data_IF_273766548542
#
_entry.id   IF_273766548542
#
_cell.length_a   1.000
_cell.length_b   1.000
_cell.length_c   1.000
_cell.angle_alpha   90.00
_cell.angle_beta   90.00
_cell.angle_gamma   90.00
#
_symmetry.space_group_name_H-M   'P 1'
#
loop_
_entity.id
_entity.type
_entity.pdbx_description
1 polymer ?
#
# COMPACT_ATOMS: atom_id res chain seq x y z
N UNK A 1 -11.39 4.51 -6.70
CA UNK A 1 -11.50 5.00 -8.27
C UNK A 1 -10.15 5.37 -8.46
N UNK A 2 -9.76 5.29 -9.26
CA UNK A 2 -8.28 5.44 -9.92
C UNK A 2 -8.38 6.81 -10.11
N UNK A 3 -7.58 7.81 -9.91
CA UNK A 3 -7.09 9.06 -10.06
C UNK A 3 -6.44 8.41 -11.81
N UNK A 4 -7.30 9.25 -12.76
CA UNK A 4 -6.94 9.48 -14.29
C UNK A 4 -6.31 10.88 -14.35
N UNK A 5 -5.10 10.96 -14.76
CA UNK A 5 -4.66 12.31 -15.29
C UNK A 5 -4.45 12.43 -16.91
N UNK A 6 -5.59 13.58 -17.36
CA UNK A 6 -5.41 13.60 -19.15
C UNK A 6 -4.32 14.07 -19.50
N UNK A 7 -4.00 15.37 -18.77
CA UNK A 7 -2.29 16.01 -19.19
C UNK A 7 -1.56 15.22 -19.23
N UNK A 8 -1.07 14.50 -18.63
CA UNK A 8 0.30 14.08 -18.46
C UNK A 8 0.38 12.32 -18.99
N UNK A 9 -1.15 12.08 -19.05
CA UNK A 9 -1.89 10.66 -19.47
C UNK A 9 -1.17 9.87 -18.49
N UNK A 10 -1.81 9.09 -17.49
CA UNK A 10 -1.59 8.58 -16.56
C UNK A 10 -2.68 8.33 -16.00
N UNK A 11 -2.64 6.71 -15.71
CA UNK A 11 -3.74 6.19 -14.60
C UNK A 11 -3.07 6.04 -13.04
N UNK A 12 -3.55 6.51 -12.46
CA UNK A 12 -2.83 6.46 -10.97
C UNK A 12 -3.43 5.34 -10.32
N UNK A 13 -3.22 4.05 -9.69
CA UNK A 13 -3.75 3.09 -9.31
C UNK A 13 -3.23 3.05 -7.90
N UNK A 14 -4.44 3.09 -6.70
CA UNK A 14 -3.64 2.92 -5.38
C UNK A 14 -4.08 1.64 -4.85
N UNK A 15 -2.76 0.95 -4.32
CA UNK A 15 -2.71 -0.53 -3.57
C UNK A 15 -2.05 -0.31 -2.64
N UNK A 16 -2.97 -1.05 -1.39
CA UNK A 16 -2.46 -1.00 -0.12
C UNK A 16 -2.59 -2.17 0.35
N UNK A 17 -1.12 -2.34 1.55
CA UNK A 17 -0.84 -3.83 1.92
C UNK A 17 -1.26 -3.36 2.70
N UNK A 18 -2.95 -4.13 3.76
CA UNK A 18 -3.06 -4.42 4.97
C UNK A 18 -2.53 -5.30 5.67
N UNK A 19 -3.01 -5.30 6.96
CA UNK A 19 -2.80 -6.48 8.18
C UNK A 19 -1.82 -6.35 8.91
N UNK A 20 -1.76 -7.12 10.62
CA UNK A 20 -1.69 -7.09 11.64
C UNK A 20 0.17 -6.51 11.77
N UNK A 21 0.62 -5.92 12.78
CA UNK A 21 2.24 -5.23 13.40
C UNK A 21 2.79 -6.63 12.74
N UNK A 22 3.91 -6.27 12.44
CA UNK A 22 5.20 -6.97 12.12
C UNK A 22 5.10 -8.38 10.80
N UNK A 23 3.87 -8.42 9.98
CA UNK A 23 3.85 -9.13 9.65
C UNK A 23 4.18 -9.34 8.07
N UNK A 24 4.69 -8.57 7.32
CA UNK A 24 5.89 -8.30 6.43
C UNK A 24 5.50 -7.69 5.23
N UNK A 25 4.24 -6.90 5.25
CA UNK A 25 4.34 -4.69 4.93
C UNK A 25 5.05 -4.66 4.08
N UNK A 26 6.12 -3.95 4.70
CA UNK A 26 7.30 -3.18 4.59
C UNK A 26 8.19 -4.30 3.98
N UNK A 27 8.35 -5.57 4.45
CA UNK A 27 9.43 -6.22 4.12
C UNK A 27 8.52 -6.46 2.33
N UNK A 28 7.69 -6.38 2.51
CA UNK A 28 7.02 -7.06 1.16
C UNK A 28 7.32 -5.46 -0.13
N UNK A 29 7.26 -4.36 0.26
CA UNK A 29 7.46 -2.95 -0.53
C UNK A 29 8.82 -2.81 -0.48
N UNK A 30 9.73 -2.80 0.51
CA UNK A 30 11.50 -3.21 0.15
C UNK A 30 11.49 -4.13 -0.88
N UNK A 31 11.06 -5.36 -0.92
CA UNK A 31 11.62 -6.33 -1.71
C UNK A 31 11.08 -5.66 -3.25
N UNK A 32 9.61 -5.25 -3.74
CA UNK A 32 9.42 -5.03 -4.58
C UNK A 32 10.37 -3.26 -5.28
N UNK A 33 10.29 -2.62 -4.21
CA UNK A 33 11.10 -1.70 -4.89
C UNK A 33 12.66 -1.79 -4.75
N UNK A 34 13.47 -3.23 -4.01
CA UNK A 34 14.56 -3.35 -4.43
C UNK A 34 15.09 -4.17 -5.97
N UNK A 35 14.02 -4.69 -6.36
CA UNK A 35 13.36 -5.77 -7.80
C UNK A 35 13.14 -4.82 -8.96
N UNK A 36 12.47 -3.41 -8.57
CA UNK A 36 12.28 -2.72 -9.68
C UNK A 36 13.27 -2.16 -10.30
N UNK A 37 13.21 -2.03 -11.78
CA UNK A 37 14.28 -1.34 -12.49
C UNK A 37 14.56 0.20 -11.62
N UNK A 38 16.17 0.81 -11.47
CA UNK A 38 15.59 1.93 -11.30
C UNK A 38 15.34 2.92 -11.71
N UNK A 39 14.93 3.19 -13.23
CA UNK A 39 14.53 4.02 -14.01
C UNK A 39 12.95 3.98 -14.15
N UNK A 40 12.42 2.94 -13.48
CA UNK A 40 11.26 2.86 -13.69
C UNK A 40 10.81 3.33 -12.00
N UNK A 41 11.62 3.29 -10.81
CA UNK A 41 10.74 3.57 -9.75
C UNK A 41 10.88 5.05 -8.99
N UNK A 42 10.18 4.94 -8.34
CA UNK A 42 10.32 6.80 -7.79
C UNK A 42 11.34 6.35 -6.38
N UNK A 43 10.94 7.43 -5.55
CA UNK A 43 12.07 7.19 -4.06
C UNK A 43 11.16 6.49 -3.10
N UNK A 44 11.72 6.02 -2.19
CA UNK A 44 11.17 5.10 -1.04
C UNK A 44 11.09 6.39 -0.18
N UNK A 45 9.96 6.55 0.11
CA UNK A 45 9.52 7.72 1.15
C UNK A 45 8.84 7.00 2.46
N UNK A 46 9.71 6.92 3.42
CA UNK A 46 8.68 6.93 4.43
C UNK A 46 8.52 8.31 5.83
N UNK A 47 7.51 8.28 5.90
CA UNK A 47 6.37 9.13 6.49
C UNK A 47 6.52 8.71 8.36
N UNK A 48 7.85 9.45 8.70
CA UNK A 48 7.42 9.37 10.55
C UNK A 48 7.71 10.50 10.82
N UNK A 49 6.26 10.45 11.52
CA UNK A 49 6.00 11.59 12.71
C UNK A 49 6.28 11.18 14.15
N UNK A 50 6.60 12.15 14.91
CA UNK A 50 6.80 11.71 16.06
C UNK A 50 6.46 10.51 17.15
N UNK A 51 5.08 10.33 16.81
CA UNK A 51 3.98 9.23 16.89
C UNK A 51 4.05 8.41 16.12
N UNK A 52 4.26 8.29 14.96
CA UNK A 52 3.76 7.31 14.35
C UNK A 52 5.07 7.12 13.10
N UNK A 53 5.23 5.67 12.75
CA UNK A 53 6.08 5.56 11.38
C UNK A 53 5.12 4.83 10.28
N UNK A 54 4.59 6.00 9.61
CA UNK A 54 3.90 5.22 8.15
C UNK A 54 5.03 5.39 7.17
N UNK A 55 5.06 3.97 6.22
CA UNK A 55 6.01 3.77 5.32
C UNK A 55 4.88 3.61 3.82
N UNK A 56 5.48 4.99 2.87
CA UNK A 56 4.98 5.21 1.78
C UNK A 56 5.90 4.82 0.97
N UNK A 57 5.36 4.25 -0.40
CA UNK A 57 6.85 3.84 -1.56
C UNK A 57 5.20 4.26 -2.64
N UNK A 58 5.86 5.45 -3.51
CA UNK A 58 5.44 5.28 -5.12
C UNK A 58 6.21 4.87 -6.13
N UNK A 59 6.26 3.73 -7.47
CA UNK A 59 7.04 3.84 -8.47
C UNK A 59 6.35 3.87 -9.66
N UNK A 60 6.60 3.67 -10.47
CA UNK A 60 6.12 3.59 -11.80
C UNK A 60 6.50 2.42 -11.96
N UNK A 61 5.29 1.42 -12.31
CA UNK A 61 5.39 0.30 -12.38
C UNK A 61 6.15 0.51 -14.40
N UNK A 62 7.32 0.10 -14.24
CA UNK A 62 8.13 -0.08 -15.97
C UNK A 62 6.90 -0.93 -16.51
N UNK A 63 6.25 0.02 -17.70
CA UNK A 63 5.14 -0.10 -18.70
C UNK A 63 4.56 -1.97 -18.51
N UNK A 64 3.59 -1.84 -17.30
CA UNK A 64 2.16 -2.92 -17.57
C UNK A 64 1.77 -2.97 -18.61
N UNK A 65 2.20 -1.99 -20.50
CA UNK A 65 1.56 -1.77 -21.00
C UNK A 65 1.05 -0.37 -21.14
N UNK A 66 1.18 0.72 -22.10
CA UNK A 66 -0.20 1.82 -22.79
C UNK A 66 -1.88 1.27 -22.21
N UNK A 67 -2.65 1.55 -21.02
CA UNK A 67 -4.00 0.96 -21.34
C UNK A 67 -4.28 2.34 -22.46
N UNK A 68 -5.08 2.06 -23.72
CA UNK A 68 -5.17 3.28 -24.80
C UNK A 68 -4.07 4.13 -24.54
N UNK A 69 -3.12 4.09 -25.03
CA UNK A 69 -2.63 5.90 -24.74
C UNK A 69 -2.14 6.00 -22.81
N UNK A 70 -3.02 5.11 -22.46
CA UNK A 70 -1.86 6.01 -21.38
C UNK A 70 -1.22 5.15 -20.37
N UNK A 71 -0.13 5.79 -19.53
CA UNK A 71 0.71 5.22 -18.43
C UNK A 71 0.35 4.94 -17.21
N UNK A 72 -0.08 3.44 -16.71
CA UNK A 72 0.03 3.25 -15.59
C UNK A 72 0.90 3.55 -14.66
N UNK A 73 0.41 4.18 -13.44
CA UNK A 73 1.57 4.10 -12.27
C UNK A 73 0.71 3.74 -10.92
N UNK A 74 1.30 3.04 -10.36
CA UNK A 74 1.03 2.17 -9.05
C UNK A 74 1.71 2.86 -7.78
N UNK A 75 0.60 3.23 -6.66
CA UNK A 75 0.73 4.15 -5.59
C UNK A 75 0.83 2.76 -4.63
N UNK A 76 2.14 2.21 -3.64
CA UNK A 76 1.65 1.19 -2.88
C UNK A 76 2.51 1.90 -1.74
N UNK A 77 1.19 1.37 -0.94
CA UNK A 77 0.93 2.18 0.93
C UNK A 77 0.56 1.11 1.61
N UNK A 78 2.03 1.02 2.83
CA UNK A 78 1.55 0.23 3.85
C UNK A 78 0.84 1.02 4.80
N UNK A 79 0.03 0.30 5.96
CA UNK A 79 -0.51 0.88 6.93
C UNK A 79 0.31 0.31 7.92
N UNK A 80 0.09 1.86 9.26
CA UNK A 80 0.46 1.25 10.73
C UNK A 80 0.14 -0.09 11.00
N UNK A 81 0.80 -1.08 11.25
CA UNK A 81 0.49 -2.72 12.15
C UNK A 81 -0.40 -2.41 13.52
N UNK A 82 -0.07 -1.19 14.14
CA UNK A 82 -0.42 -1.20 15.69
C UNK A 82 -2.03 -0.59 16.00
N UNK A 83 -2.61 -1.17 16.33
CA UNK A 83 -4.16 -1.05 16.67
C UNK A 83 -4.46 -0.12 17.08
N UNK A 84 -3.38 0.64 17.95
CA UNK A 84 -4.31 2.65 18.17
C UNK A 84 -4.04 3.16 17.00
N UNK A 85 -4.19 3.23 15.65
CA UNK A 85 -3.72 3.73 14.34
C UNK A 85 -4.94 3.39 13.34
N UNK A 86 -6.24 3.34 13.71
CA UNK A 86 -7.31 3.17 13.40
C UNK A 86 -7.72 4.07 12.01
N UNK A 87 -7.86 5.60 12.49
CA UNK A 87 -8.07 6.67 11.94
C UNK A 87 -6.79 6.43 10.98
N UNK A 88 -5.41 6.16 10.99
CA UNK A 88 -4.98 6.65 9.95
C UNK A 88 -4.95 5.59 9.31
N UNK A 89 -4.84 4.16 9.51
CA UNK A 89 -5.32 3.21 8.57
C UNK A 89 -6.58 3.40 7.83
N UNK A 90 -7.63 4.23 8.37
CA UNK A 90 -9.03 4.63 7.29
C UNK A 90 -8.74 5.47 6.22
N UNK A 91 -7.68 6.95 6.87
CA UNK A 91 -7.05 8.04 5.45
C UNK A 91 -6.54 7.14 4.61
N UNK A 92 -5.72 6.26 5.15
CA UNK A 92 -4.57 5.45 3.87
C UNK A 92 -5.80 4.63 3.00
N UNK A 93 -6.81 4.13 3.61
CA UNK A 93 -7.40 3.50 2.65
C UNK A 93 -8.46 4.69 1.46
N UNK A 94 -8.65 5.63 1.82
CA UNK A 94 -9.77 6.58 1.03
C UNK A 94 -8.57 6.47 -0.30
N UNK A 95 -9.30 6.54 -1.00
CA UNK A 95 -9.16 6.20 -2.75
C UNK A 95 -8.98 4.68 -3.10
N UNK A 96 -8.60 3.83 -2.16
CA UNK A 96 -7.76 2.75 -2.85
C UNK A 96 -8.72 2.18 -4.03
N UNK A 97 -7.58 1.51 -4.82
CA UNK A 97 -8.33 0.83 -5.72
C UNK A 97 -7.93 -1.29 -5.78
N UNK A 98 -7.20 -1.34 -5.17
CA UNK A 98 -6.60 -2.74 -4.66
C UNK A 98 -5.97 -2.83 -3.49
N UNK A 99 -6.30 -3.64 -2.40
CA UNK A 99 -6.02 -4.32 -1.15
C UNK A 99 -5.29 -5.67 -1.20
N UNK A 100 -3.87 -5.64 -0.59
CA UNK A 100 -3.49 -6.97 -0.41
C UNK A 100 -3.14 -6.89 1.17
N UNK A 101 -3.98 -8.29 1.31
CA UNK A 101 -3.87 -8.51 2.82
C UNK A 101 -2.57 -9.42 3.35
N UNK A 102 -2.20 -8.95 4.37
CA UNK A 102 -0.87 -10.11 4.77
C UNK A 102 -1.06 -10.31 5.52
N UNK A 103 -1.23 -11.98 5.71
CA UNK A 103 -1.37 -12.65 7.17
C UNK A 103 0.14 -13.24 7.18
N UNK A 104 0.00 -13.18 9.08
CA UNK A 104 1.54 -13.81 9.90
C UNK A 104 1.24 -15.48 9.79
N UNK A 105 1.72 -16.14 9.21
CA UNK A 105 1.55 -17.61 9.55
C UNK A 105 1.84 -17.91 10.51
N UNK A 106 2.28 -17.62 11.36
CA UNK A 106 2.72 -17.88 12.48
C UNK A 106 1.27 -17.97 13.55
N UNK A 107 0.78 -19.48 14.00
CA UNK A 107 -0.48 -19.98 14.97
C UNK A 107 -0.27 -19.05 15.98
N UNK A 108 0.75 -18.48 16.67
CA UNK A 108 0.40 -17.08 17.50
C UNK A 108 -0.24 -16.05 17.69
N UNK A 109 0.22 -15.68 15.96
CA UNK A 109 -0.72 -14.62 15.34
C UNK A 109 -1.97 -14.76 14.84
N UNK A 110 -2.85 -15.82 14.62
CA UNK A 110 -4.16 -15.86 13.92
C UNK A 110 -5.49 -14.77 14.16
N UNK A 111 -4.97 -14.80 15.51
CA UNK A 111 -5.79 -13.62 16.12
C UNK A 111 -5.63 -12.57 15.96
N UNK A 112 -4.57 -12.06 15.77
CA UNK A 112 -4.16 -10.32 15.32
C UNK A 112 -4.51 -10.55 13.81
N UNK A 113 -4.82 -11.59 12.72
CA UNK A 113 -5.20 -11.65 11.35
C UNK A 113 -6.36 -11.21 11.08
N UNK A 114 -6.99 -11.90 12.47
CA UNK A 114 -8.74 -11.94 11.86
C UNK A 114 -8.98 -10.55 12.69
N UNK A 115 -8.50 -9.83 14.22
CA UNK A 115 -8.59 -8.89 14.14
C UNK A 115 -8.47 -7.87 12.88
N UNK A 116 -7.21 -7.86 11.96
CA UNK A 116 -7.14 -6.98 11.58
C UNK A 116 -7.87 -7.27 9.97
N UNK A 117 -8.61 -8.02 10.02
CA UNK A 117 -9.41 -8.49 8.44
C UNK A 117 -10.50 -7.81 8.85
N UNK A 118 -10.98 -7.86 10.00
CA UNK A 118 -12.45 -7.57 10.28
C UNK A 118 -12.14 -6.00 10.61
N UNK A 119 -10.87 -5.01 11.28
CA UNK A 119 -10.77 -4.09 11.17
C UNK A 119 -10.99 -3.25 9.41
N UNK A 120 -9.99 -4.19 8.49
CA UNK A 120 -9.83 -3.84 7.15
C UNK A 120 -11.40 -3.20 6.19
N UNK A 121 -12.24 -4.87 7.11
CA UNK A 121 -13.79 -4.06 6.66
C UNK A 121 -14.30 -2.93 7.04
N UNK A 122 -14.56 -2.72 8.27
CA UNK A 122 -15.00 -1.66 9.09
C UNK A 122 -14.75 -0.21 8.59
N UNK A 123 -13.18 -0.58 7.41
CA UNK A 123 -12.40 0.72 7.41
C UNK A 123 -12.92 0.81 5.34
N UNK A 124 -13.38 0.01 5.06
CA UNK A 124 -13.45 -0.18 3.95
C UNK A 124 -15.39 0.37 3.56
N UNK A 125 -15.81 0.05 4.80
CA UNK A 125 -17.41 0.25 4.82
C UNK A 125 -17.47 2.22 4.79
#
# INVERSE_FOLDING_TARGET
MSFINYLSREINCKIVYYGPGLCGKTTNLQYIYNKTNPEAKGKMISLATETERTLFFDFLPLALGEIRGFKTRFHLYTVPGQVFYDASRKLILKGVDGVVFVADSQIARMEANLESMENLRTNLA
#
